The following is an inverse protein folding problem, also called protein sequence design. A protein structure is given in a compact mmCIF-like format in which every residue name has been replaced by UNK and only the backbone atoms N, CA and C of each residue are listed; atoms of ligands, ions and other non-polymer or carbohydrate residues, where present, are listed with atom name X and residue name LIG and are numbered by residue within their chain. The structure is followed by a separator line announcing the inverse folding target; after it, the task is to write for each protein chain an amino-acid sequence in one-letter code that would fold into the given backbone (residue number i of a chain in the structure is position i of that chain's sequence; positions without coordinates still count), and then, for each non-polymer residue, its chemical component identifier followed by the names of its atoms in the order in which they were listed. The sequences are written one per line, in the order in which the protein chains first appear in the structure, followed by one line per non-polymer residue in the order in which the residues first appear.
data_IF_237834290631
#
_entry.id   IF_237834290631
#
_cell.length_a   1.000
_cell.length_b   1.000
_cell.length_c   1.000
_cell.angle_alpha   90.00
_cell.angle_beta   90.00
_cell.angle_gamma   90.00
#
_symmetry.space_group_name_H-M   'P 1'
#
loop_
_entity.id
_entity.type
_entity.pdbx_description
1 polymer ?
#
# COMPACT_ATOMS: atom_id res chain seq x y z
N UNK A 1 -17.81 20.37 -16.96
CA UNK A 1 -17.13 20.14 -15.58
C UNK A 1 -15.52 20.13 -15.39
N UNK A 2 -14.82 18.99 -16.62
CA UNK A 2 -13.45 19.05 -16.89
C UNK A 2 -13.29 20.27 -17.22
N UNK A 3 -13.56 21.13 -18.12
CA UNK A 3 -12.62 22.18 -18.88
C UNK A 3 -12.75 23.17 -17.76
N UNK A 4 -13.73 23.63 -17.00
CA UNK A 4 -13.91 24.96 -15.58
C UNK A 4 -12.50 24.13 -14.57
N UNK A 5 -12.45 23.00 -14.44
CA UNK A 5 -11.22 22.41 -13.34
C UNK A 5 -10.09 23.06 -14.35
N UNK A 6 -9.60 22.57 -15.42
CA UNK A 6 -8.51 22.91 -16.41
C UNK A 6 -8.29 24.47 -16.01
N UNK A 7 -9.93 25.10 -16.57
CA UNK A 7 -9.85 26.95 -16.07
C UNK A 7 -8.72 27.29 -15.12
N UNK A 8 -9.45 26.86 -14.19
CA UNK A 8 -9.07 27.44 -12.43
C UNK A 8 -8.00 26.81 -12.38
N UNK A 9 -7.24 25.54 -12.85
CA UNK A 9 -6.13 24.72 -12.11
C UNK A 9 -5.18 24.12 -13.40
N UNK A 10 -4.70 24.68 -14.39
CA UNK A 10 -4.48 24.16 -15.71
C UNK A 10 -2.96 22.79 -15.17
N UNK A 11 -2.52 23.06 -14.04
CA UNK A 11 -1.40 21.86 -13.88
C UNK A 11 -2.30 20.82 -13.00
N UNK A 12 -2.95 20.70 -12.81
CA UNK A 12 -3.19 19.38 -11.65
C UNK A 12 -4.15 18.40 -12.98
N UNK A 13 -3.73 17.37 -12.82
CA UNK A 13 -4.29 16.30 -13.32
C UNK A 13 -5.99 15.98 -12.84
N UNK A 14 -6.64 15.78 -13.66
CA UNK A 14 -8.30 15.68 -13.17
C UNK A 14 -8.44 13.89 -13.79
N UNK A 15 -9.32 13.39 -12.68
CA UNK A 15 -10.14 12.27 -13.31
C UNK A 15 -11.01 11.73 -12.84
N UNK A 16 -11.36 10.51 -13.06
CA UNK A 16 -12.36 10.08 -12.07
C UNK A 16 -13.15 8.66 -11.96
N UNK A 17 -13.54 7.95 -10.93
CA UNK A 17 -14.13 6.57 -11.10
C UNK A 17 -15.41 6.43 -11.90
N UNK A 18 -15.45 5.64 -12.91
CA UNK A 18 -16.13 5.46 -13.91
C UNK A 18 -16.99 3.62 -13.87
N UNK A 19 -18.30 3.68 -13.43
CA UNK A 19 -18.78 2.48 -13.18
C UNK A 19 -19.27 1.84 -14.88
N UNK A 20 -18.58 2.03 -16.07
CA UNK A 20 -19.09 1.97 -17.30
C UNK A 20 -17.94 1.58 -18.16
N UNK A 21 -16.71 1.82 -17.45
CA UNK A 21 -15.21 1.06 -18.34
C UNK A 21 -15.69 -0.20 -18.74
N UNK A 22 -16.11 -1.21 -17.76
CA UNK A 22 -16.22 -2.73 -17.91
C UNK A 22 -16.74 -2.95 -19.23
N UNK A 23 -17.90 -2.11 -19.73
CA UNK A 23 -18.77 -2.65 -20.61
C UNK A 23 -18.48 -2.09 -22.72
N UNK A 24 -18.29 -0.61 -21.80
CA UNK A 24 -17.84 -0.03 -23.40
C UNK A 24 -16.81 1.28 -22.87
N UNK A 25 -15.75 0.80 -22.65
CA UNK A 25 -14.47 1.96 -22.27
C UNK A 25 -14.14 2.88 -23.50
N UNK A 26 -14.23 2.56 -24.65
CA UNK A 26 -13.97 3.77 -25.46
C UNK A 26 -15.03 5.07 -25.59
N UNK A 27 -16.24 4.75 -25.15
CA UNK A 27 -17.17 5.11 -25.07
C UNK A 27 -17.75 6.20 -23.53
N UNK A 28 -16.76 5.70 -22.34
CA UNK A 28 -16.80 6.31 -21.35
C UNK A 28 -16.37 7.82 -21.48
N UNK A 29 -16.77 8.60 -20.91
CA UNK A 29 -16.12 10.18 -20.42
C UNK A 29 -14.85 10.12 -19.66
N UNK A 30 -14.36 9.15 -19.00
CA UNK A 30 -13.13 8.79 -18.78
C UNK A 30 -11.86 9.25 -19.28
N UNK A 31 -12.67 8.44 -20.96
CA UNK A 31 -11.34 8.90 -22.40
C UNK A 31 -10.74 10.21 -22.36
N UNK A 32 -11.75 11.10 -21.69
CA UNK A 32 -11.46 12.83 -21.85
C UNK A 32 -10.35 13.17 -20.69
N UNK A 33 -10.51 12.60 -19.77
CA UNK A 33 -9.30 12.61 -18.71
C UNK A 33 -7.73 12.24 -18.89
N UNK A 34 -7.06 13.08 -17.38
CA UNK A 34 -5.51 13.15 -17.93
C UNK A 34 -5.10 11.23 -16.89
N UNK A 35 -6.11 10.38 -16.43
CA UNK A 35 -5.64 9.47 -16.23
C UNK A 35 -6.62 8.34 -16.33
N UNK A 36 -6.88 7.29 -16.09
CA UNK A 36 -8.13 6.75 -15.60
C UNK A 36 -8.17 6.16 -14.60
N UNK A 37 -10.03 6.06 -13.98
CA UNK A 37 -9.38 5.49 -12.39
C UNK A 37 -10.34 4.12 -12.75
N UNK A 38 -10.23 3.25 -12.33
CA UNK A 38 -11.29 1.98 -12.13
C UNK A 38 -11.13 0.97 -10.84
N UNK A 39 -12.59 0.71 -10.63
CA UNK A 39 -13.33 0.12 -9.10
C UNK A 39 -12.76 -1.10 -9.53
N UNK A 40 -12.02 -2.26 -8.95
CA UNK A 40 -11.58 -2.99 -8.93
C UNK A 40 -12.26 -4.70 -7.81
N UNK A 41 -12.70 -5.25 -8.18
CA UNK A 41 -13.75 -6.20 -6.95
C UNK A 41 -13.93 -7.33 -7.24
N UNK A 42 -13.13 -7.86 -8.64
CA UNK A 42 -13.45 -9.55 -8.79
C UNK A 42 -12.67 -9.91 -7.45
N UNK A 43 -13.55 -11.24 -7.47
CA UNK A 43 -13.53 -11.97 -6.30
C UNK A 43 -14.18 -11.77 -4.71
N UNK A 44 -14.67 -10.40 -5.02
CA UNK A 44 -15.46 -9.40 -3.55
C UNK A 44 -17.06 -9.20 -4.12
N UNK A 45 -17.21 -7.76 -4.68
CA UNK A 45 -18.61 -7.71 -5.41
C UNK A 45 -18.72 -8.46 -6.58
N UNK A 46 -17.75 -8.80 -7.54
CA UNK A 46 -18.04 -8.64 -9.00
C UNK A 46 -17.55 -10.66 -8.78
N UNK A 47 -18.13 -11.36 -9.25
CA UNK A 47 -17.55 -12.95 -9.63
C UNK A 47 -16.00 -12.94 -10.81
N UNK A 48 -15.17 -13.77 -9.94
CA UNK A 48 -13.99 -13.72 -10.77
C UNK A 48 -12.54 -13.87 -10.28
N UNK A 49 -11.82 -13.97 -10.73
CA UNK A 49 -10.29 -14.52 -9.90
C UNK A 49 -9.51 -13.65 -10.82
N UNK A 50 -8.11 -13.59 -9.78
CA UNK A 50 -7.17 -12.31 -10.60
C UNK A 50 -6.78 -12.51 -12.06
N UNK A 51 -6.91 -13.44 -12.40
CA UNK A 51 -6.97 -13.44 -14.45
C UNK A 51 -8.41 -12.63 -14.47
N UNK A 52 -9.17 -12.38 -14.08
CA UNK A 52 -9.81 -11.65 -14.63
C UNK A 52 -9.77 -10.19 -14.33
N UNK A 53 -9.17 -9.90 -13.50
CA UNK A 53 -8.32 -8.34 -13.23
C UNK A 53 -7.52 -8.28 -14.15
N UNK A 54 -6.62 -8.59 -14.13
CA UNK A 54 -5.62 -8.65 -15.35
C UNK A 54 -6.47 -8.27 -16.58
N UNK A 55 -6.94 -9.31 -17.04
CA UNK A 55 -7.63 -9.09 -18.25
C UNK A 55 -8.72 -8.02 -18.40
N UNK A 56 -9.68 -7.66 -17.11
CA UNK A 56 -9.99 -6.19 -17.46
C UNK A 56 -9.47 -4.85 -17.49
N UNK A 57 -7.84 -4.73 -16.82
CA UNK A 57 -6.92 -3.89 -17.04
C UNK A 57 -6.27 -3.91 -17.99
N UNK A 58 -6.00 -5.21 -19.33
CA UNK A 58 -5.46 -5.16 -20.31
C UNK A 58 -6.93 -4.57 -21.45
N UNK A 59 -7.78 -4.61 -21.21
CA UNK A 59 -9.10 -4.18 -21.90
C UNK A 59 -8.93 -3.07 -22.20
N UNK A 60 -9.09 -2.52 -20.67
CA UNK A 60 -8.74 -0.94 -20.19
C UNK A 60 -7.77 -0.24 -20.95
N UNK A 61 -6.56 -0.60 -21.09
CA UNK A 61 -5.36 0.08 -21.36
C UNK A 61 -5.50 -0.29 -23.18
N UNK A 62 -6.00 -1.51 -24.05
CA UNK A 62 -5.94 -1.84 -25.11
C UNK A 62 -7.12 -0.44 -25.61
N UNK A 63 -8.52 -0.13 -24.49
CA UNK A 63 -8.90 1.20 -25.13
C UNK A 63 -8.46 2.59 -24.88
N UNK A 64 -7.74 2.60 -24.12
CA UNK A 64 -6.86 3.83 -23.64
C UNK A 64 -5.20 3.69 -23.54
N UNK A 65 -4.38 3.65 -24.73
CA UNK A 65 -3.11 3.01 -24.21
C UNK A 65 -2.02 4.34 -24.10
N UNK A 66 -2.84 5.26 -24.04
CA UNK A 66 -1.62 6.61 -23.69
C UNK A 66 -1.58 7.03 -22.76
N UNK A 67 -2.93 6.51 -21.78
CA UNK A 67 -2.86 6.91 -20.31
C UNK A 67 -2.93 6.04 -19.44
N UNK A 68 -2.11 6.15 -18.36
CA UNK A 68 -2.18 5.31 -16.87
C UNK A 68 -3.17 5.32 -15.87
N UNK A 69 -3.32 4.10 -15.71
CA UNK A 69 -4.70 3.56 -14.46
C UNK A 69 -4.27 3.35 -13.17
N UNK A 70 -4.83 4.26 -12.67
CA UNK A 70 -4.99 4.03 -11.10
C UNK A 70 -5.92 3.22 -10.85
N UNK A 71 -5.79 2.32 -9.58
CA UNK A 71 -6.80 1.17 -9.26
C UNK A 71 -7.66 2.64 -8.08
N UNK A 72 -8.99 2.80 -8.01
CA UNK A 72 -9.55 3.98 -7.55
C UNK A 72 -9.90 3.14 -5.92
N UNK A 73 -10.41 1.90 -6.09
CA UNK A 73 -10.84 1.26 -5.19
C UNK A 73 -10.23 -0.32 -5.42
N UNK A 74 -10.13 -1.01 -4.66
CA UNK A 74 -9.78 -2.67 -4.45
C UNK A 74 -9.88 -2.96 -3.01
N UNK A 75 -10.47 -4.44 -2.87
CA UNK A 75 -10.55 -4.81 -1.47
C UNK A 75 -11.75 -5.60 -1.56
N UNK A 76 -11.67 -5.71 -0.12
CA UNK A 76 -13.01 -6.98 0.51
C UNK A 76 -13.87 -6.30 1.72
N UNK A 77 -15.13 -6.96 1.46
CA UNK A 77 -15.92 -6.55 2.40
C UNK A 77 -16.02 -7.85 3.34
N UNK A 78 -15.32 -8.13 4.58
CA UNK A 78 -15.45 -9.56 5.20
C UNK A 78 -16.23 -9.36 6.28
N UNK A 79 -16.81 -10.56 6.92
CA UNK A 79 -17.08 -10.98 8.06
C UNK A 79 -19.39 -10.25 8.09
N UNK A 80 -19.47 -10.50 7.27
CA UNK A 80 -20.99 -10.88 6.93
C UNK A 80 -21.51 -12.32 7.02
N UNK A 81 -22.23 -12.77 8.00
CA UNK A 81 -22.93 -14.27 7.99
C UNK A 81 -22.98 -14.74 6.69
N UNK A 82 -22.68 -14.03 5.40
CA UNK A 82 -22.28 -15.13 4.39
C UNK A 82 -21.08 -15.17 3.87
N UNK A 83 -20.43 -14.39 4.39
CA UNK A 83 -18.85 -14.27 4.24
C UNK A 83 -17.77 -14.65 5.48
N UNK A 84 -18.01 -16.14 5.78
CA UNK A 84 -17.26 -16.06 7.44
C UNK A 84 -15.93 -16.11 7.34
N UNK A 85 -15.05 -16.44 5.98
CA UNK A 85 -13.84 -15.92 6.11
C UNK A 85 -13.07 -15.10 6.29
N UNK A 86 -14.03 -13.76 6.46
CA UNK A 86 -13.18 -12.65 6.96
C UNK A 86 -11.91 -11.85 6.30
N UNK A 87 -11.26 -12.10 7.43
CA UNK A 87 -10.00 -11.10 6.85
C UNK A 87 -8.88 -11.55 6.46
N UNK A 88 -8.83 -13.15 6.47
CA UNK A 88 -8.25 -13.87 5.75
C UNK A 88 -8.12 -13.72 4.03
N UNK A 89 -9.33 -13.80 3.65
CA UNK A 89 -10.11 -14.02 2.15
C UNK A 89 -9.48 -12.73 2.22
N UNK A 90 -10.10 -11.33 2.98
CA UNK A 90 -9.28 -10.17 2.25
C UNK A 90 -7.58 -9.76 2.07
N UNK A 91 -7.20 -10.70 3.09
CA UNK A 91 -5.68 -10.91 2.40
C UNK A 91 -5.36 -11.37 1.31
N UNK A 92 -6.14 -12.14 0.83
CA UNK A 92 -5.63 -13.34 -0.39
C UNK A 92 -6.39 -11.97 -1.17
N UNK A 93 -7.42 -11.79 -1.24
CA UNK A 93 -7.51 -10.19 -2.48
C UNK A 93 -6.60 -9.41 -2.29
N UNK A 94 -6.17 -8.72 -1.62
CA UNK A 94 -4.84 -8.22 -1.46
C UNK A 94 -3.68 -8.41 -2.50
N UNK A 95 -3.20 -9.60 -1.72
CA UNK A 95 -2.09 -10.05 -2.57
C UNK A 95 -2.21 -10.11 -3.88
N UNK A 96 -3.49 -11.05 -3.89
CA UNK A 96 -3.52 -11.30 -5.97
C UNK A 96 -3.88 -10.28 -6.67
N UNK A 97 -4.77 -9.33 -5.86
CA UNK A 97 -4.30 -7.84 -6.83
C UNK A 97 -3.37 -7.35 -7.27
N UNK A 98 -2.45 -7.00 -5.89
CA UNK A 98 -1.13 -6.28 -5.58
C UNK A 98 0.10 -7.00 -6.87
N UNK A 99 -0.46 -8.09 -6.80
CA UNK A 99 0.74 -9.32 -7.77
C UNK A 99 -0.11 -8.75 -9.35
N UNK A 100 -1.05 -8.82 -9.48
CA UNK A 100 -1.65 -7.94 -11.01
C UNK A 100 -1.36 -7.38 -11.12
N UNK A 101 -1.73 -6.12 -10.48
CA UNK A 101 -1.24 -4.51 -10.47
C UNK A 101 0.36 -4.23 -10.81
N UNK A 102 1.29 -5.14 -10.40
CA UNK A 102 2.38 -4.60 -10.46
C UNK A 102 3.16 -5.66 -11.96
N UNK A 103 2.45 -6.74 -12.16
CA UNK A 103 2.55 -7.10 -13.53
C UNK A 103 1.80 -6.41 -14.80
N UNK A 104 1.88 -5.20 -14.45
CA UNK A 104 1.02 -3.98 -15.66
C UNK A 104 1.94 -2.90 -15.65
N UNK A 105 2.80 -2.22 -16.61
CA UNK A 105 3.39 -1.13 -16.41
C UNK A 105 3.27 -0.09 -16.07
N UNK A 106 1.59 0.18 -16.83
CA UNK A 106 0.79 0.80 -17.00
C UNK A 106 -0.47 1.54 -15.94
N UNK A 107 -0.22 0.13 -15.08
CA UNK A 107 -1.20 1.21 -13.78
C UNK A 107 -0.05 2.10 -12.56
N UNK A 108 -0.13 3.22 -12.51
CA UNK A 108 0.09 4.02 -11.77
C UNK A 108 -0.05 3.93 -10.57
N UNK A 109 -0.80 3.51 -10.05
CA UNK A 109 -1.37 3.80 -8.40
C UNK A 109 -2.77 2.72 -8.19
N UNK A 110 -2.89 2.16 -6.53
CA UNK A 110 -4.10 1.24 -5.88
C UNK A 110 -4.37 2.20 -5.12
N UNK A 111 -5.55 2.15 -5.12
CA UNK A 111 -5.91 2.42 -3.15
C UNK A 111 -6.86 1.51 -2.72
N UNK A 112 -6.46 1.01 -1.61
CA UNK A 112 -7.49 0.22 -1.22
C UNK A 112 -8.50 0.45 -0.31
N UNK A 113 -9.74 0.06 -0.62
CA UNK A 113 -11.15 0.34 0.28
C UNK A 113 -11.55 -0.72 1.08
N UNK A 114 -11.22 0.08 2.11
CA UNK A 114 -10.37 0.90 2.93
C UNK A 114 -10.00 0.68 4.66
N UNK A 115 -9.57 1.49 4.77
CA UNK A 115 -8.53 1.38 5.91
C UNK A 115 -9.26 0.86 7.43
N UNK A 116 -10.52 1.41 7.68
CA UNK A 116 -11.15 1.37 8.47
C UNK A 116 -12.54 1.06 8.24
N UNK A 117 -13.21 0.44 9.25
CA UNK A 117 -14.79 0.06 8.97
C UNK A 117 -15.38 0.60 9.30
N UNK A 118 -16.49 1.13 8.61
CA UNK A 118 -17.37 2.40 8.71
C UNK A 118 -18.85 2.17 9.09
N UNK A 119 -19.64 3.23 9.23
CA UNK A 119 -20.90 3.10 9.61
C UNK A 119 -21.90 2.97 8.48
N UNK A 120 -22.85 2.47 7.77
CA UNK A 120 -23.74 2.81 6.94
C UNK A 120 -25.28 2.81 7.49
N UNK A 121 -25.92 3.97 6.54
CA UNK A 121 -27.41 3.83 6.78
C UNK A 121 -27.70 2.95 5.31
N UNK A 122 -27.02 2.78 4.30
CA UNK A 122 -27.46 1.78 3.67
C UNK A 122 -26.84 0.36 3.62
N UNK A 123 -28.37 -0.13 3.79
CA UNK A 123 -28.71 -1.92 4.88
C UNK A 123 -28.07 -2.75 4.68
N UNK A 124 -26.92 -2.87 3.13
CA UNK A 124 -26.96 -4.04 2.91
C UNK A 124 -25.43 -5.12 3.21
N UNK A 125 -24.85 -4.50 4.00
CA UNK A 125 -23.62 -5.05 4.01
C UNK A 125 -23.16 -5.14 5.76
N UNK A 126 -24.17 -4.92 6.54
CA UNK A 126 -24.25 -4.11 7.98
C UNK A 126 -23.99 -5.49 9.02
N UNK A 127 -22.94 -5.65 9.78
CA UNK A 127 -23.42 -6.63 11.00
C UNK A 127 -23.71 -6.49 12.23
N UNK A 128 -25.03 -6.85 12.48
CA UNK A 128 -25.79 -6.76 13.53
C UNK A 128 -26.15 -5.49 13.26
N UNK A 129 -26.74 -4.64 14.38
CA UNK A 129 -27.40 -3.83 14.95
C UNK A 129 -26.92 -2.26 14.68
N UNK A 130 -25.35 -2.42 14.25
CA UNK A 130 -25.26 -1.07 14.03
C UNK A 130 -24.88 -0.87 13.03
N UNK A 131 -24.94 -1.71 11.57
CA UNK A 131 -25.25 -1.23 10.09
C UNK A 131 -24.17 -0.86 9.83
N UNK A 132 -22.55 -2.21 10.08
CA UNK A 132 -21.75 -1.73 10.31
C UNK A 132 -20.92 -1.76 8.50
N UNK A 133 -20.22 -1.52 8.18
CA UNK A 133 -19.50 -2.05 6.97
C UNK A 133 -18.36 -2.83 7.37
N UNK A 134 -17.63 -3.80 6.87
CA UNK A 134 -16.35 -4.09 7.34
C UNK A 134 -15.28 -4.36 6.19
N UNK A 135 -15.35 -3.38 5.92
CA UNK A 135 -14.00 -2.86 4.62
C UNK A 135 -12.87 -2.69 4.67
N UNK A 136 -12.31 -1.99 6.11
CA UNK A 136 -11.28 -1.74 6.67
C UNK A 136 -10.19 -2.81 7.02
N UNK A 137 -8.76 -2.72 7.59
CA UNK A 137 -8.22 -3.16 7.63
C UNK A 137 -7.64 -2.70 9.22
N UNK A 138 -8.54 -2.14 10.17
CA UNK A 138 -8.92 -1.20 11.05
C UNK A 138 -10.35 -1.57 11.35
N UNK A 139 -10.45 -1.99 12.70
CA UNK A 139 -12.01 -1.79 13.50
C UNK A 139 -12.31 -0.22 13.19
N UNK A 140 -13.82 -0.54 14.10
CA UNK A 140 -14.18 1.29 14.20
C UNK A 140 -13.75 1.78 15.41
N UNK A 141 -12.84 0.96 16.34
CA UNK A 141 -12.37 1.18 17.47
C UNK A 141 -10.86 1.48 17.16
N UNK A 142 -10.42 1.60 16.13
CA UNK A 142 -8.99 1.58 15.60
C UNK A 142 -8.38 0.67 16.00
N UNK A 143 -8.70 -1.11 16.39
CA UNK A 143 -7.66 -1.77 16.06
C UNK A 143 -7.64 -2.79 14.86
N UNK A 144 -6.44 -2.92 14.66
CA UNK A 144 -5.69 -2.98 13.60
C UNK A 144 -5.86 -4.93 13.68
N UNK A 145 -6.57 -5.35 12.30
CA UNK A 145 -6.66 -6.93 11.82
C UNK A 145 -5.30 -7.11 11.05
N UNK A 146 -5.27 -8.66 11.09
CA UNK A 146 -3.88 -9.32 10.31
C UNK A 146 -3.58 -8.70 8.85
N UNK A 147 -4.65 -8.22 8.42
CA UNK A 147 -5.17 -7.48 6.58
C UNK A 147 -4.10 -6.32 6.84
N UNK A 148 -3.64 -5.59 8.12
CA UNK A 148 -3.51 -4.17 7.92
C UNK A 148 -1.64 -3.85 8.28
N UNK A 149 -1.30 -5.38 8.35
CA UNK A 149 0.73 -5.52 8.51
C UNK A 149 0.59 -6.09 6.90
N UNK A 150 -0.07 -6.74 6.23
CA UNK A 150 -0.16 -6.98 4.62
C UNK A 150 -0.21 -5.96 3.96
N UNK A 151 -1.37 -4.87 4.25
CA UNK A 151 -1.86 -3.80 3.68
C UNK A 151 -0.63 -2.50 4.08
N UNK A 152 0.16 -2.81 4.80
CA UNK A 152 1.03 -1.89 5.20
C UNK A 152 2.80 -1.95 4.62
N UNK A 153 2.95 -4.06 4.32
CA UNK A 153 4.01 -4.00 3.72
C UNK A 153 3.60 -4.04 1.95
N UNK A 154 2.45 -4.47 1.51
CA UNK A 154 2.23 -4.33 -0.04
C UNK A 154 2.40 -2.98 -0.12
N UNK A 155 2.04 -2.09 0.43
CA UNK A 155 1.82 -0.55 -0.02
C UNK A 155 3.46 0.38 0.42
N UNK A 156 4.46 -0.46 1.09
CA UNK A 156 5.77 -0.16 1.22
C UNK A 156 6.64 0.24 -0.37
N UNK A 157 7.12 1.14 -0.42
CA UNK A 157 8.66 1.14 -2.05
C UNK A 157 9.86 0.03 -1.39
N UNK A 158 9.74 -0.42 -0.39
CA UNK A 158 11.02 -1.39 0.25
C UNK A 158 10.42 -2.53 -0.53
N UNK A 159 11.47 -3.05 -1.39
CA UNK A 159 10.65 -4.73 -1.79
C UNK A 159 11.94 -5.43 -0.50
N UNK A 160 13.06 -5.00 -0.04
CA UNK A 160 14.00 -5.58 0.99
C UNK A 160 14.23 -4.84 1.80
N UNK A 161 14.79 -5.54 2.98
CA UNK A 161 15.88 -4.97 4.35
C UNK A 161 16.12 -6.21 4.61
N UNK A 162 17.69 -6.18 4.56
CA UNK A 162 18.54 -6.73 5.22
C UNK A 162 19.91 -6.30 6.02
N UNK A 163 20.02 -7.12 7.11
CA UNK A 163 20.94 -6.29 7.91
C UNK A 163 22.07 -7.22 8.72
N UNK A 164 23.07 -6.84 8.86
CA UNK A 164 24.40 -7.38 9.19
C UNK A 164 24.90 -6.99 10.06
N UNK A 165 25.31 -7.57 11.07
CA UNK A 165 25.83 -6.93 12.53
C UNK A 165 27.19 -7.16 12.65
N UNK A 166 27.95 -6.14 12.77
CA UNK A 166 29.53 -5.87 12.84
C UNK A 166 29.86 -5.21 14.31
N UNK A 167 30.74 -5.39 14.95
CA UNK A 167 30.97 -5.54 16.40
C UNK A 167 30.66 -4.00 17.08
N UNK A 168 30.13 -2.89 16.46
CA UNK A 168 29.68 -1.82 16.71
C UNK A 168 28.71 -0.75 15.73
N UNK A 169 28.31 -1.54 14.78
CA UNK A 169 27.53 -0.95 13.58
C UNK A 169 26.79 -2.21 13.20
N UNK A 170 25.14 -1.87 12.82
CA UNK A 170 24.86 -2.11 12.02
C UNK A 170 24.68 -1.77 10.55
N UNK A 171 24.82 -2.58 9.36
CA UNK A 171 25.04 -2.40 8.00
C UNK A 171 23.60 -3.25 7.79
N UNK A 172 22.91 -1.83 6.97
CA UNK A 172 21.45 -2.26 6.45
C UNK A 172 21.43 -2.02 4.78
N UNK A 173 20.88 -3.02 4.48
CA UNK A 173 21.14 -2.85 2.85
C UNK A 173 19.61 -3.16 2.43
N UNK A 174 19.30 -1.81 1.85
CA UNK A 174 17.75 -1.10 1.73
C UNK A 174 17.80 -1.60 0.34
N UNK A 175 16.68 -2.34 -0.76
CA UNK A 175 16.71 -2.70 -1.70
C UNK A 175 14.95 -1.84 -1.88
N UNK A 176 14.77 -1.07 -3.06
CA UNK A 176 13.74 -0.50 -3.45
C UNK A 176 13.01 -0.96 -4.52
N UNK A 177 11.63 -1.24 -4.42
CA UNK A 177 10.55 -1.79 -5.55
C UNK A 177 11.06 -0.83 -7.05
N UNK A 178 10.90 -1.94 -7.89
CA UNK A 178 11.07 -1.48 -9.32
C UNK A 178 9.65 -1.42 -9.72
N UNK A 179 8.56 -2.40 -9.48
CA UNK A 179 7.26 -1.97 -9.55
C UNK A 179 6.63 -1.37 -8.71
N UNK A 180 5.04 -1.29 -8.64
CA UNK A 180 4.25 -0.93 -8.10
C UNK A 180 4.43 -1.52 -6.60
N UNK A 181 4.17 -0.44 -5.52
CA UNK A 181 4.05 0.76 -5.62
C UNK A 181 5.78 1.38 -5.66
N UNK A 182 6.10 2.19 -6.61
CA UNK A 182 7.60 2.63 -6.78
C UNK A 182 7.67 4.14 -7.33
N UNK A 183 8.61 4.30 -6.25
CA UNK A 183 9.01 6.01 -6.15
C UNK A 183 10.00 6.25 -5.46
N UNK A 184 10.82 7.59 -6.30
CA UNK A 184 12.22 7.96 -5.48
C UNK A 184 12.21 8.24 -3.88
N UNK A 185 12.75 7.65 -3.21
CA UNK A 185 12.99 8.04 -1.73
C UNK A 185 13.62 9.53 -1.91
N UNK A 186 12.70 11.02 -1.34
CA UNK A 186 13.30 11.94 -0.86
C UNK A 186 13.05 12.22 0.95
N UNK A 187 13.97 12.65 1.52
CA UNK A 187 13.93 13.20 2.40
C UNK A 187 13.49 11.81 3.65
N UNK A 188 13.70 10.87 3.28
CA UNK A 188 14.24 9.77 4.32
C UNK A 188 14.79 9.59 5.37
N UNK A 189 14.93 8.86 6.68
CA UNK A 189 15.75 8.67 7.59
C UNK A 189 15.70 7.26 7.93
N UNK A 190 16.43 6.60 8.35
CA UNK A 190 16.71 5.34 9.23
C UNK A 190 16.79 5.51 10.16
N UNK A 191 15.73 4.79 11.38
CA UNK A 191 15.37 4.65 12.65
C UNK A 191 16.43 4.05 12.86
N UNK A 192 17.18 3.60 14.23
CA UNK A 192 17.14 2.50 15.25
C UNK A 192 16.95 2.48 16.31
N UNK A 193 16.08 1.56 17.14
CA UNK A 193 16.00 1.41 18.51
C UNK A 193 16.79 0.34 19.16
N UNK A 194 17.63 0.56 20.00
CA UNK A 194 18.57 -0.77 20.45
C UNK A 194 17.42 -0.67 22.07
N UNK A 195 17.77 -2.21 21.97
CA UNK A 195 17.01 -2.90 23.09
C UNK A 195 18.18 -3.69 23.95
N UNK A 196 18.14 -3.12 25.48
CA UNK A 196 18.76 -4.60 26.34
C UNK A 196 17.83 -5.55 26.77
N UNK A 197 18.31 -5.72 28.01
CA UNK A 197 17.13 -6.72 29.14
C UNK A 197 16.22 -5.85 29.14
N UNK A 198 15.07 -7.44 29.74
CA UNK A 198 13.34 -6.64 29.84
C UNK A 198 12.88 -5.20 28.62
N UNK A 199 13.24 -5.97 27.46
CA UNK A 199 13.01 -5.16 26.30
C UNK A 199 13.25 -3.42 26.82
N UNK A 200 14.50 -3.03 27.16
CA UNK A 200 14.25 -1.70 27.96
C UNK A 200 14.95 -0.66 26.48
N UNK A 201 14.58 0.01 26.12
CA UNK A 201 15.38 1.26 25.07
C UNK A 201 16.85 1.37 26.16
N UNK A 202 17.98 1.30 24.91
CA UNK A 202 19.34 1.52 25.66
C UNK A 202 19.89 2.58 24.80
N UNK A 203 19.53 2.66 23.34
CA UNK A 203 20.07 3.93 22.56
C UNK A 203 19.13 3.58 21.31
N UNK A 204 18.79 5.01 20.97
CA UNK A 204 18.06 5.56 19.38
C UNK A 204 19.23 6.03 18.34
N UNK A 205 19.10 6.00 17.56
CA UNK A 205 19.73 6.63 16.37
C UNK A 205 18.54 6.97 15.15
N UNK A 206 19.19 7.95 14.41
CA UNK A 206 18.97 8.57 13.26
C UNK A 206 19.95 8.49 12.03
N UNK A 207 19.67 8.34 10.90
CA UNK A 207 21.00 9.00 9.91
C UNK A 207 19.73 8.85 8.72
N UNK A 208 20.18 10.03 8.36
CA UNK A 208 19.04 10.77 6.81
C UNK A 208 19.84 9.80 5.77
N UNK A 209 19.14 9.97 4.82
CA UNK A 209 19.09 8.84 3.41
C UNK A 209 19.36 9.35 2.39
N UNK A 210 20.10 9.50 1.56
CA UNK A 210 20.54 10.02 0.39
C UNK A 210 19.06 9.90 -0.04
N UNK A 211 18.60 10.44 -1.55
CA UNK A 211 18.02 10.18 -2.54
C UNK A 211 18.24 8.87 -2.82
N UNK A 212 16.90 8.12 -3.04
CA UNK A 212 17.21 6.47 -3.11
C UNK A 212 16.06 6.40 -4.48
N UNK A 213 16.60 6.12 -5.81
CA UNK A 213 15.86 5.95 -6.65
C UNK A 213 14.76 4.90 -6.75
N UNK A 214 14.04 4.48 -7.75
CA UNK A 214 13.44 3.30 -7.71
C UNK A 214 13.77 2.25 -8.04
N UNK A 215 13.58 0.73 -7.81
CA UNK A 215 14.37 -0.19 -8.37
C UNK A 215 15.82 -0.22 -8.31
N UNK A 216 16.27 0.82 -7.14
CA UNK A 216 17.98 0.66 -6.37
C UNK A 216 18.28 0.19 -4.99
N UNK A 217 19.45 -0.09 -4.78
CA UNK A 217 19.66 -0.45 -3.39
C UNK A 217 20.81 0.46 -2.81
N UNK A 218 20.86 0.61 -1.69
CA UNK A 218 21.93 1.44 -1.11
C UNK A 218 21.83 0.45 0.40
N UNK A 219 23.25 1.08 0.89
CA UNK A 219 24.01 0.58 2.11
C UNK A 219 24.00 1.30 2.86
N UNK A 220 23.41 1.34 4.68
CA UNK A 220 23.30 2.68 5.37
C UNK A 220 23.61 1.87 6.46
N UNK A 221 24.50 2.10 7.00
CA UNK A 221 25.23 2.35 8.54
C UNK A 221 24.87 2.63 9.87
N UNK A 222 24.12 2.05 11.02
CA UNK A 222 23.93 2.48 11.86
C UNK A 222 24.71 2.02 12.84
N UNK A 223 25.60 3.31 13.18
CA UNK A 223 26.44 2.94 14.65
C UNK A 223 25.76 2.91 15.90
N UNK A 224 26.50 1.84 16.84
CA UNK A 224 25.97 1.61 18.02
C UNK A 224 26.95 1.83 19.23
N UNK A 225 27.22 2.75 20.38
CA UNK A 225 27.90 3.46 21.11
C UNK A 225 28.27 3.07 22.07
N UNK A 226 27.61 1.82 22.21
CA UNK A 226 27.35 0.77 23.67
C UNK A 226 28.39 -0.13 23.76
N UNK A 227 28.85 0.30 24.73
CA UNK A 227 29.54 -1.19 25.09
C UNK A 227 29.21 -2.98 24.76
N UNK A 228 27.86 -3.10 25.12
CA UNK A 228 26.76 -4.41 25.30
C UNK A 228 26.09 -4.92 23.76
N UNK A 229 26.21 -5.66 23.38
CA UNK A 229 25.63 -5.97 22.17
C UNK A 229 24.48 -6.08 22.59
N UNK A 230 23.13 -4.97 21.71
CA UNK A 230 21.63 -5.08 21.70
C UNK A 230 21.25 -6.23 21.85
N UNK A 231 20.21 -6.89 22.46
CA UNK A 231 19.86 -7.85 22.51
C UNK A 231 18.50 -7.92 21.56
N UNK A 232 18.24 -6.96 20.77
CA UNK A 232 17.16 -6.90 19.55
C UNK A 232 17.35 -5.92 18.93
N UNK A 233 17.04 -5.35 18.04
CA UNK A 233 16.99 -3.68 17.50
C UNK A 233 15.67 -3.72 16.49
N UNK A 234 15.01 -2.32 16.71
CA UNK A 234 14.09 -2.09 15.64
C UNK A 234 14.62 -1.06 14.55
N UNK A 235 14.55 -1.64 13.81
CA UNK A 235 14.43 -0.66 12.59
C UNK A 235 13.32 0.17 11.72
N UNK A 236 13.51 1.39 11.66
CA UNK A 236 12.39 2.01 10.89
C UNK A 236 12.95 2.95 9.68
N UNK A 237 12.26 2.60 8.51
CA UNK A 237 12.44 3.63 7.37
C UNK A 237 11.24 4.70 7.38
N UNK A 238 11.77 5.91 8.09
CA UNK A 238 10.97 6.90 8.39
C UNK A 238 10.57 8.03 6.88
N UNK A 239 9.06 8.04 6.65
CA UNK A 239 9.38 9.03 5.67
C UNK A 239 9.46 10.47 6.16
N UNK A 240 9.61 11.60 5.55
CA UNK A 240 9.50 12.98 5.95
C UNK A 240 8.74 13.52 6.84
N UNK A 241 7.46 12.68 6.69
CA UNK A 241 6.28 13.10 8.00
C UNK A 241 6.88 12.46 9.58
N UNK A 242 7.85 12.19 8.97
CA UNK A 242 7.72 10.56 10.44
C UNK A 242 7.22 9.70 10.97
N UNK A 243 6.46 9.38 10.11
CA UNK A 243 5.46 7.87 9.94
C UNK A 243 6.37 7.29 9.41
N UNK A 244 6.74 5.35 9.86
CA UNK A 244 7.46 4.59 9.34
C UNK A 244 6.77 4.25 8.25
N UNK A 245 7.29 3.88 6.93
CA UNK A 245 7.35 3.31 5.56
C UNK A 245 7.15 1.63 5.46
N UNK A 246 8.25 1.40 6.53
CA UNK A 246 9.00 -0.36 6.71
C UNK A 246 9.41 -0.16 7.98
N UNK A 247 9.48 -1.22 8.54
CA UNK A 247 9.70 -1.61 9.80
C UNK A 247 10.31 -3.28 10.01
N UNK A 248 11.41 -3.29 10.41
CA UNK A 248 12.49 -4.88 10.24
C UNK A 248 12.47 -5.18 11.88
N UNK A 249 12.86 -5.88 12.70
CA UNK A 249 13.37 -6.33 14.22
C UNK A 249 14.63 -7.35 13.68
N UNK A 250 15.90 -6.48 14.32
CA UNK A 250 16.71 -7.95 13.77
C UNK A 250 16.88 -8.34 15.54
N UNK A 251 17.16 -9.56 15.36
CA UNK A 251 17.53 -10.52 16.46
C UNK A 251 18.82 -11.48 16.47
N UNK A 252 19.61 -11.53 17.07
CA UNK A 252 20.93 -12.25 17.23
C UNK A 252 20.99 -13.48 16.75
#
# INVERSE_FOLDING_TARGET
MLEEAKRLDPNRLCSYASNSLGETPKHDPAGLMDFIEANEYFGSWSPGSPDAVAKHLDDLHAAFPDKPVVISEYGYCACTKDRPEGDEHRIEILRSHDAVFRSKDFVAGAIFFCYNDYRTHVGYSGVGALKQNVHGVVDLCGVQKASYEVLRRESSPVESLTVENHLNAFQLRLKTRHDFPTYTLRGYKLGGIFYGEGDIPIERQEVELPEIASGSETIVALAFSQSDVPLHVKFDLLRPTGFSAYSWNWKP
#
